data_IF_780638379264
#
_entry.id   IF_780638379264
#
_cell.length_a   1.000
_cell.length_b   1.000
_cell.length_c   1.000
_cell.angle_alpha   90.00
_cell.angle_beta   90.00
_cell.angle_gamma   90.00
#
_symmetry.space_group_name_H-M   'P 1'
#
loop_
_entity.id
_entity.type
_entity.pdbx_description
1 polymer ?
#
# COMPACT_ATOMS: atom_id res chain seq x y z
N UNK A 1 13.07 1.63 8.30
CA UNK A 1 12.12 0.43 7.76
C UNK A 1 11.05 0.67 8.66
N UNK A 2 9.61 0.32 7.99
CA UNK A 2 8.45 0.04 8.91
C UNK A 2 7.40 -0.89 7.83
N UNK A 3 6.92 -1.71 8.76
CA UNK A 3 6.29 -2.94 8.68
C UNK A 3 4.96 -2.66 8.23
N UNK A 4 4.21 -2.69 7.36
CA UNK A 4 2.88 -2.66 6.67
C UNK A 4 1.87 -3.86 7.00
N UNK A 5 0.72 -3.81 7.81
CA UNK A 5 -0.01 -4.91 8.49
C UNK A 5 -1.32 -4.77 7.59
N UNK A 6 -1.67 -5.47 6.44
CA UNK A 6 -2.83 -5.16 5.93
C UNK A 6 -4.05 -6.45 7.07
N UNK A 7 -4.93 -6.00 7.24
CA UNK A 7 -6.24 -6.62 8.27
C UNK A 7 -7.25 -7.10 7.16
N UNK A 8 -7.80 -8.26 7.52
CA UNK A 8 -9.20 -8.02 6.89
C UNK A 8 -10.38 -7.07 8.09
N UNK A 9 -11.24 -6.88 7.00
CA UNK A 9 -12.40 -6.22 7.83
C UNK A 9 -12.77 -6.74 9.30
N UNK A 10 -12.63 -7.93 9.54
CA UNK A 10 -12.79 -8.49 11.49
C UNK A 10 -11.49 -8.42 11.65
N UNK A 11 -9.93 -7.37 11.40
CA UNK A 11 -9.09 -7.43 12.13
C UNK A 11 -8.31 -8.24 11.93
N UNK A 12 -7.92 -9.50 11.10
CA UNK A 12 -7.60 -10.37 11.28
C UNK A 12 -6.41 -10.08 9.96
N UNK A 13 -4.96 -10.74 10.60
CA UNK A 13 -4.03 -10.41 9.36
C UNK A 13 -3.98 -10.98 8.49
N UNK A 14 -3.59 -10.24 7.07
CA UNK A 14 -4.00 -10.92 6.31
C UNK A 14 -2.73 -11.16 5.05
N UNK A 15 -1.52 -9.75 4.94
CA UNK A 15 -0.51 -9.83 4.88
C UNK A 15 0.34 -9.20 5.38
N UNK A 16 1.38 -9.13 5.23
CA UNK A 16 2.72 -7.98 6.21
C UNK A 16 3.97 -8.08 4.75
N UNK A 17 4.41 -6.78 5.12
CA UNK A 17 5.53 -6.75 3.95
C UNK A 17 6.44 -5.50 5.14
N UNK A 18 7.96 -5.42 4.90
CA UNK A 18 8.36 -3.83 4.55
C UNK A 18 8.41 -2.94 3.80
N UNK A 19 8.59 -1.78 4.25
CA UNK A 19 8.53 -0.41 3.68
C UNK A 19 9.75 0.29 4.00
N UNK A 20 9.86 2.04 3.53
CA UNK A 20 10.77 2.82 3.93
C UNK A 20 9.70 3.89 3.82
N UNK A 21 9.91 5.07 5.12
CA UNK A 21 9.24 5.90 5.03
C UNK A 21 9.78 6.92 4.43
N UNK A 22 8.95 7.36 3.65
CA UNK A 22 10.04 8.74 2.75
C UNK A 22 9.21 10.11 3.16
N UNK A 23 8.28 10.09 3.44
CA UNK A 23 7.57 11.44 4.19
C UNK A 23 6.42 11.01 5.16
N UNK A 24 6.63 12.08 5.95
CA UNK A 24 5.47 12.39 7.41
C UNK A 24 4.30 13.22 6.82
N UNK A 25 3.10 13.18 6.33
CA UNK A 25 2.24 14.37 6.50
C UNK A 25 1.27 14.98 7.73
N UNK A 26 0.76 15.60 7.54
CA UNK A 26 0.02 16.41 8.66
C UNK A 26 -0.69 14.74 9.39
N UNK A 27 -1.98 14.02 8.47
CA UNK A 27 -2.19 13.40 8.49
C UNK A 27 -2.13 11.96 7.95
N UNK A 28 -1.02 11.61 7.64
CA UNK A 28 -0.60 10.29 7.12
C UNK A 28 0.68 10.17 7.02
N UNK A 29 1.55 9.20 6.47
CA UNK A 29 2.77 8.55 5.59
C UNK A 29 2.44 8.49 4.38
N UNK A 30 3.87 8.65 3.92
CA UNK A 30 4.30 7.97 2.43
C UNK A 30 5.58 7.14 2.94
N UNK A 31 5.24 6.00 2.36
CA UNK A 31 6.13 5.06 2.37
C UNK A 31 6.00 4.36 0.52
N UNK A 32 7.68 3.75 0.78
CA UNK A 32 8.15 3.12 -0.22
C UNK A 32 8.38 1.93 -0.10
N UNK A 33 7.46 1.10 -0.90
CA UNK A 33 7.44 -0.86 -1.18
C UNK A 33 8.26 -1.26 -2.07
N UNK A 34 8.36 -2.36 -2.45
CA UNK A 34 8.95 -3.34 -3.74
C UNK A 34 7.63 -4.59 -3.43
N UNK A 35 7.30 -4.99 -4.81
CA UNK A 35 6.23 -5.91 -5.18
C UNK A 35 7.05 -7.18 -5.00
N UNK A 36 7.74 -7.78 -3.78
CA UNK A 36 8.70 -9.20 -3.34
C UNK A 36 7.34 -10.26 -3.75
N UNK A 37 6.44 -10.55 -4.04
CA UNK A 37 5.64 -11.76 -4.89
C UNK A 37 5.99 -12.29 -6.33
N UNK A 38 5.13 -13.64 -6.53
CA UNK A 38 5.35 -14.25 -7.78
C UNK A 38 4.38 -12.75 -8.59
N UNK A 39 4.59 -12.52 -10.04
CA UNK A 39 3.41 -11.58 -10.73
C UNK A 39 2.33 -11.63 -10.45
N UNK A 40 1.28 -11.27 -10.30
CA UNK A 40 -0.34 -10.97 -9.72
C UNK A 40 -0.89 -9.85 -10.87
N UNK A 41 -1.40 -10.65 -11.99
CA UNK A 41 -2.62 -10.22 -12.50
C UNK A 41 -3.67 -9.98 -12.18
N UNK A 42 -4.24 -8.76 -12.90
CA UNK A 42 -5.43 -8.32 -11.79
C UNK A 42 -6.65 -8.07 -13.54
N UNK A 43 -5.98 -8.69 -14.51
CA UNK A 43 -6.52 -8.29 -16.04
C UNK A 43 -6.32 -6.81 -16.22
N UNK A 44 -6.46 -6.08 -15.38
CA UNK A 44 -5.83 -4.93 -16.26
C UNK A 44 -4.67 -3.82 -16.02
N UNK A 45 -4.06 -4.49 -15.41
CA UNK A 45 -2.38 -4.40 -14.78
C UNK A 45 -1.76 -5.72 -14.33
N UNK A 46 -0.83 -5.78 -14.34
CA UNK A 46 0.38 -7.08 -13.53
C UNK A 46 1.33 -6.60 -13.20
N UNK A 47 1.35 -6.51 -11.52
CA UNK A 47 2.01 -6.30 -10.43
C UNK A 47 3.27 -7.35 -10.39
N UNK A 48 4.64 -6.84 -11.14
CA UNK A 48 5.72 -7.33 -11.24
C UNK A 48 6.76 -7.67 -9.88
N UNK A 49 7.51 -8.81 -9.91
CA UNK A 49 8.89 -8.62 -8.93
C UNK A 49 9.20 -7.47 -9.06
N UNK A 50 9.76 -6.71 -8.17
CA UNK A 50 10.59 -5.26 -8.27
C UNK A 50 9.74 -4.16 -8.39
N UNK A 51 8.40 -4.09 -9.06
CA UNK A 51 7.78 -2.99 -9.02
C UNK A 51 7.69 -2.15 -7.79
N UNK A 52 7.78 -0.81 -7.84
CA UNK A 52 7.95 0.33 -7.03
C UNK A 52 6.86 0.60 -6.59
N UNK A 53 6.18 1.24 -5.22
CA UNK A 53 5.10 0.97 -4.88
C UNK A 53 5.33 2.72 -3.83
N UNK A 54 5.32 3.64 -4.45
CA UNK A 54 4.87 4.67 -3.30
C UNK A 54 3.48 4.77 -2.53
N UNK A 55 3.44 4.51 -1.12
CA UNK A 55 2.03 4.41 -0.83
C UNK A 55 1.83 5.22 0.19
N UNK A 56 0.51 5.93 0.08
CA UNK A 56 -0.32 6.85 0.89
C UNK A 56 -1.05 6.31 1.93
N UNK A 57 -0.38 5.86 3.31
CA UNK A 57 -1.27 6.30 4.02
C UNK A 57 -1.91 7.14 5.15
N UNK A 58 -3.32 7.16 5.07
CA UNK A 58 -4.30 8.69 5.72
C UNK A 58 -4.90 8.20 6.75
N UNK A 59 -4.83 8.82 7.84
CA UNK A 59 -5.23 8.74 9.26
C UNK A 59 -6.62 9.31 9.47
N UNK A 60 -7.44 10.18 8.37
CA UNK A 60 -8.80 10.71 8.34
C UNK A 60 -9.32 10.22 6.86
N UNK A 61 -8.72 9.47 6.23
CA UNK A 61 -9.38 9.33 5.08
C UNK A 61 -9.78 7.28 4.42
N UNK A 62 -10.71 7.33 4.10
CA UNK A 62 -11.51 6.09 3.57
C UNK A 62 -10.59 5.28 2.70
N UNK A 63 -9.63 5.53 2.01
CA UNK A 63 -8.83 5.13 1.80
C UNK A 63 -7.15 5.21 1.14
N UNK A 64 -6.28 3.90 0.62
CA UNK A 64 -4.97 4.30 0.41
C UNK A 64 -4.77 4.56 -1.06
N UNK A 65 -4.02 5.12 -1.26
CA UNK A 65 -3.33 4.81 -2.65
C UNK A 65 -1.82 4.66 -2.98
N UNK A 66 -1.61 4.15 -4.21
CA UNK A 66 -0.29 3.22 -4.81
C UNK A 66 0.00 4.00 -6.03
N UNK A 67 0.76 4.86 -5.80
CA UNK A 67 1.73 5.09 -7.04
C UNK A 67 2.92 3.81 -7.64
N UNK A 68 2.29 3.32 -8.59
CA UNK A 68 2.91 1.97 -9.01
C UNK A 68 3.88 2.28 -9.99
N UNK A 69 4.65 1.68 -10.19
CA UNK A 69 6.19 2.02 -11.45
C UNK A 69 6.73 0.53 -11.63
N UNK A 70 7.38 0.50 -12.86
CA UNK A 70 8.17 -0.71 -13.01
C UNK A 70 9.61 -0.55 -12.74
N UNK A 71 10.13 -1.43 -12.92
CA UNK A 71 11.55 -1.68 -12.13
C UNK A 71 12.16 -0.62 -13.48
N UNK A 72 11.86 -0.38 -14.31
CA UNK A 72 12.44 0.37 -15.11
C UNK A 72 11.80 2.06 -15.10
N UNK A 73 11.34 2.15 -14.05
CA UNK A 73 10.52 3.65 -13.91
C UNK A 73 9.17 4.31 -14.56
N UNK A 74 8.84 3.35 -15.02
CA UNK A 74 7.30 3.67 -16.15
C UNK A 74 6.32 3.38 -14.91
N UNK A 75 6.14 4.74 -15.04
CA UNK A 75 4.45 4.53 -14.05
C UNK A 75 3.28 3.35 -14.50
N UNK A 76 3.18 2.59 -14.01
CA UNK A 76 1.79 1.41 -14.72
C UNK A 76 0.35 2.18 -14.45
N UNK A 77 0.29 2.60 -13.31
CA UNK A 77 -1.25 3.36 -12.71
C UNK A 77 -0.83 4.10 -11.20
N UNK A 78 -2.15 4.49 -11.24
CA UNK A 78 -2.53 4.80 -9.47
C UNK A 78 -3.68 3.33 -9.14
N UNK A 79 -2.98 2.77 -8.06
CA UNK A 79 -4.58 2.23 -7.39
C UNK A 79 -4.75 2.61 -5.99
N UNK A 80 -6.39 2.50 -6.18
CA UNK A 80 -6.84 3.19 -4.89
C UNK A 80 -7.89 1.78 -4.00
N UNK A 81 -7.15 0.99 -3.24
CA UNK A 81 -8.08 0.40 -1.54
C UNK A 81 -8.65 1.42 -0.87
N UNK A 82 -10.01 0.83 -1.13
CA UNK A 82 -11.19 1.70 -0.37
C UNK A 82 -10.94 0.60 0.85
N UNK A 83 -10.85 1.44 2.49
CA UNK A 83 -10.38 1.32 3.50
C UNK A 83 -10.09 2.04 4.66
N UNK A 84 -10.58 1.31 5.89
CA UNK A 84 -10.24 2.30 6.95
C UNK A 84 -9.11 3.53 7.25
N UNK A 85 -9.74 4.43 7.90
CA UNK A 85 -8.38 5.42 8.15
C UNK A 85 -7.27 4.49 9.18
N UNK A 86 -5.91 5.01 8.36
CA UNK A 86 -5.02 3.90 8.78
C UNK A 86 -4.35 4.47 10.26
N UNK A 87 -3.73 3.47 10.82
CA UNK A 87 -3.49 3.44 12.59
C UNK A 87 -1.77 3.55 12.35
N UNK A 88 -1.72 4.90 12.73
CA UNK A 88 -0.21 4.58 12.55
C UNK A 88 0.78 4.37 14.38
N UNK A 89 2.02 3.41 14.22
CA UNK A 89 2.53 3.18 15.25
C UNK A 89 4.37 3.54 14.77
N UNK A 90 5.13 3.87 15.73
CA UNK A 90 6.48 3.83 15.68
C UNK A 90 7.49 3.01 14.64
N UNK A 91 6.89 1.72 14.52
CA UNK A 91 7.38 0.72 13.68
C UNK A 91 6.49 -0.19 12.60
N UNK A 92 4.90 0.34 12.78
CA UNK A 92 4.39 -0.43 11.46
C UNK A 92 3.41 0.40 11.46
N UNK A 93 2.26 0.02 10.73
CA UNK A 93 1.03 1.18 10.05
C UNK A 93 0.16 -0.31 9.67
N UNK A 94 -0.95 -0.26 10.38
CA UNK A 94 -1.76 -0.89 10.36
C UNK A 94 -3.20 -0.27 9.15
N UNK A 95 -3.69 -1.13 8.19
CA UNK A 95 -4.60 -0.80 7.66
C UNK A 95 -5.54 -1.78 7.10
N UNK A 96 -6.68 -1.63 7.52
CA UNK A 96 -8.14 -2.60 7.19
C UNK A 96 -8.08 -2.46 5.78
N UNK A 97 -8.33 -3.12 5.29
CA UNK A 97 -9.07 -3.53 3.31
C UNK A 97 -10.25 -4.00 3.53
N UNK A 98 -10.87 -3.04 2.87
CA UNK A 98 -12.42 -3.20 2.61
C UNK A 98 -12.95 -3.95 1.32
N UNK A 99 -12.08 -4.73 0.61
CA UNK A 99 -12.33 -4.85 -0.78
C UNK A 99 -12.21 -4.53 -1.68
N UNK A 100 -12.38 -3.43 -1.89
CA UNK A 100 -13.22 -2.73 -2.97
C UNK A 100 -12.06 -1.95 -3.63
N UNK A 101 -11.24 -1.77 -4.77
CA UNK A 101 -9.99 -1.02 -5.49
C UNK A 101 -10.90 -0.18 -6.89
N UNK A 102 -9.82 0.90 -6.64
CA UNK A 102 -10.41 1.13 -8.10
C UNK A 102 -8.72 1.71 -8.78
N UNK A 103 -8.87 1.55 -9.83
CA UNK A 103 -7.28 1.23 -11.06
C UNK A 103 -7.72 2.88 -12.38
#
# INVERSE_FOLDING_TARGET
MITVVKLSPRGETKIQYQGEVVEHLSHGVIIQAYWSHPTKNLGYVSFEPGDRFIEYYYTDQWYNIFDIASTQGVRKGWYCNIAEPAFLFEDHIEQVDLLLDVW
#
